data_IF_596326173188
#
_entry.id   IF_596326173188
#
_cell.length_a   1.000
_cell.length_b   1.000
_cell.length_c   1.000
_cell.angle_alpha   90.00
_cell.angle_beta   90.00
_cell.angle_gamma   90.00
#
_symmetry.space_group_name_H-M   'P 1'
#
loop_
_entity.id
_entity.type
_entity.pdbx_description
1 polymer ?
#
# COMPACT_ATOMS: atom_id res chain seq x y z
N UNK A 1 11.50 14.23 17.13
CA UNK A 1 10.47 14.92 17.06
C UNK A 1 10.13 16.42 16.06
N UNK A 2 10.67 16.86 15.24
CA UNK A 2 11.20 17.04 13.71
C UNK A 2 10.82 16.46 13.01
N UNK A 3 11.19 15.48 12.62
CA UNK A 3 10.61 14.23 11.55
C UNK A 3 9.53 13.77 11.89
N UNK A 4 9.18 13.44 13.06
CA UNK A 4 7.62 12.67 13.05
C UNK A 4 6.42 14.10 12.97
N UNK A 5 6.88 15.40 12.94
CA UNK A 5 5.83 16.35 12.80
C UNK A 5 5.62 16.03 11.82
N UNK A 6 6.71 16.47 10.58
CA UNK A 6 6.64 16.57 9.24
C UNK A 6 6.22 15.41 8.67
N UNK A 7 6.08 13.77 9.36
CA UNK A 7 5.79 12.79 8.38
C UNK A 7 4.22 12.61 8.85
N UNK A 8 3.05 13.36 9.80
CA UNK A 8 2.40 13.68 9.87
C UNK A 8 1.93 14.76 9.04
N UNK A 9 2.30 15.52 8.62
CA UNK A 9 1.82 16.62 7.87
C UNK A 9 1.81 16.24 6.51
N UNK A 10 3.07 15.01 6.09
CA UNK A 10 3.05 14.84 4.65
C UNK A 10 1.62 13.65 4.52
N UNK A 11 1.35 12.87 5.47
CA UNK A 11 0.26 12.19 5.53
C UNK A 11 -1.07 12.73 5.49
N UNK A 12 -0.93 13.64 6.23
CA UNK A 12 -2.60 14.68 6.40
C UNK A 12 -2.56 15.30 4.87
N UNK A 13 -1.73 15.68 4.34
CA UNK A 13 -1.13 16.19 2.79
C UNK A 13 -1.50 14.95 1.25
N UNK A 14 -1.10 14.10 1.82
CA UNK A 14 -1.26 12.41 1.35
C UNK A 14 -2.91 12.44 1.15
N UNK A 15 -3.15 12.13 2.63
CA UNK A 15 -4.88 11.90 2.65
C UNK A 15 -5.90 12.73 1.82
N UNK A 16 -5.14 13.95 1.30
CA UNK A 16 -6.58 15.01 0.78
C UNK A 16 -6.33 14.84 -0.68
N UNK A 17 -5.25 14.59 -1.23
CA UNK A 17 -4.69 14.52 -2.72
C UNK A 17 -5.56 13.63 -3.39
N UNK A 18 -5.59 14.05 -4.65
CA UNK A 18 -6.49 12.86 -5.73
C UNK A 18 -6.11 11.80 -5.40
N UNK A 19 -4.60 11.69 -5.92
CA UNK A 19 -3.90 10.22 -6.33
C UNK A 19 -3.24 9.99 -4.56
N UNK A 20 -3.17 10.02 -3.98
CA UNK A 20 -2.56 9.62 -2.61
C UNK A 20 -1.40 8.05 -3.03
N UNK A 21 -1.48 7.01 -3.84
CA UNK A 21 -0.82 6.35 -3.85
C UNK A 21 0.56 6.45 -4.27
N UNK A 22 0.86 7.49 -5.12
CA UNK A 22 1.92 8.08 -6.05
C UNK A 22 2.76 8.59 -4.88
N UNK A 23 2.74 8.22 -3.22
CA UNK A 23 3.45 8.49 -2.11
C UNK A 23 3.76 7.97 -1.49
N UNK A 24 2.93 6.67 -1.65
CA UNK A 24 3.09 5.93 -0.74
C UNK A 24 4.41 4.91 -0.88
N UNK A 25 5.23 5.17 -2.14
CA UNK A 25 6.44 4.36 -2.40
C UNK A 25 6.31 3.19 -2.27
N UNK A 26 5.31 2.51 -2.33
CA UNK A 26 4.75 0.85 -2.23
C UNK A 26 5.23 0.38 -3.66
N UNK A 27 6.08 1.00 -4.85
CA UNK A 27 6.04 0.86 -6.14
C UNK A 27 6.39 -0.82 -6.19
N UNK A 28 5.98 -1.58 -7.76
CA UNK A 28 6.56 -2.81 -8.23
C UNK A 28 8.19 -2.69 -7.99
N UNK A 29 9.06 -3.38 -7.16
CA UNK A 29 10.60 -2.97 -6.82
C UNK A 29 11.18 -2.03 -6.08
N UNK A 30 10.03 -1.40 -5.27
CA UNK A 30 10.66 -0.55 -4.37
C UNK A 30 11.61 -1.80 -3.03
N UNK A 31 12.20 -1.42 -2.52
CA UNK A 31 13.10 -2.68 -1.69
C UNK A 31 12.95 -2.24 -0.29
N UNK A 32 11.72 -2.34 0.00
CA UNK A 32 10.96 -1.91 1.20
C UNK A 32 11.59 -1.79 2.23
N UNK A 33 12.94 -2.87 2.38
CA UNK A 33 13.72 -3.88 3.72
C UNK A 33 15.03 -2.98 4.26
N UNK A 34 15.57 -2.19 3.64
CA UNK A 34 16.56 -1.47 3.75
C UNK A 34 16.08 -0.55 5.24
N UNK A 35 16.84 -0.49 6.78
CA UNK A 35 16.78 0.08 7.88
C UNK A 35 17.53 1.28 7.03
N UNK A 36 16.88 2.82 7.53
CA UNK A 36 17.77 3.92 7.13
C UNK A 36 19.09 3.87 7.96
N UNK A 37 20.26 4.00 7.20
CA UNK A 37 21.74 4.01 7.55
C UNK A 37 22.02 4.66 8.84
N UNK A 38 22.33 4.52 9.84
CA UNK A 38 22.91 5.37 10.97
C UNK A 38 24.14 5.99 10.58
N UNK A 39 24.91 5.50 9.86
CA UNK A 39 26.34 6.24 9.85
C UNK A 39 26.35 6.51 8.33
N UNK A 40 27.38 7.50 8.13
CA UNK A 40 27.60 8.49 6.71
C UNK A 40 27.56 7.47 5.98
N UNK A 41 27.34 7.84 4.57
CA UNK A 41 27.46 7.10 3.30
C UNK A 41 26.48 6.20 2.99
N UNK A 42 26.45 5.56 1.67
CA UNK A 42 25.31 4.94 1.49
C UNK A 42 23.58 5.16 1.29
N UNK A 43 23.62 6.42 1.06
CA UNK A 43 22.16 7.29 0.55
C UNK A 43 22.25 7.74 -0.44
N UNK A 44 21.12 7.50 -1.56
CA UNK A 44 21.47 8.32 -3.00
C UNK A 44 20.25 8.34 -3.04
N UNK A 45 19.73 9.73 -3.66
CA UNK A 45 18.75 10.49 -3.82
C UNK A 45 18.45 10.48 -5.63
N UNK A 46 17.33 9.11 -6.03
CA UNK A 46 17.13 8.79 -7.12
C UNK A 46 16.42 9.79 -7.91
N UNK A 47 16.39 11.15 -8.35
CA UNK A 47 15.70 12.22 -8.81
C UNK A 47 15.04 11.94 -10.25
N UNK A 48 13.60 12.51 -10.06
CA UNK A 48 12.68 12.34 -11.28
C UNK A 48 12.19 13.49 -11.68
N UNK A 49 12.79 14.11 -13.00
CA UNK A 49 12.14 15.36 -13.13
C UNK A 49 10.82 15.59 -14.23
N UNK A 50 9.85 14.67 -13.22
CA UNK A 50 8.84 14.53 -14.42
C UNK A 50 7.55 14.35 -13.28
N UNK A 51 6.78 14.14 -14.01
CA UNK A 51 5.28 13.05 -13.66
C UNK A 51 5.36 12.50 -12.89
N UNK A 52 5.04 11.49 -11.58
CA UNK A 52 5.15 10.60 -11.57
C UNK A 52 5.13 9.01 -11.78
N UNK A 53 3.66 9.46 -13.18
CA UNK A 53 3.52 7.83 -14.27
C UNK A 53 4.81 8.21 -15.12
N UNK A 54 5.20 9.11 -15.80
CA UNK A 54 6.11 8.80 -16.63
C UNK A 54 7.29 8.48 -16.06
N UNK A 55 7.60 8.68 -14.30
CA UNK A 55 8.33 8.13 -13.65
C UNK A 55 8.59 6.91 -13.51
N UNK A 56 7.16 6.44 -13.05
CA UNK A 56 7.46 4.69 -12.90
C UNK A 56 7.35 3.86 -14.32
N UNK A 57 7.58 4.71 -15.28
CA UNK A 57 7.46 4.04 -16.96
C UNK A 57 8.98 3.94 -17.27
N UNK A 58 9.99 4.72 -17.09
CA UNK A 58 11.50 4.45 -17.14
C UNK A 58 11.98 3.68 -16.87
N UNK A 59 13.04 2.75 -17.48
CA UNK A 59 13.01 1.16 -16.92
C UNK A 59 14.65 1.82 -16.67
N UNK A 60 15.30 2.86 -17.26
CA UNK A 60 16.64 3.21 -16.76
C UNK A 60 16.98 3.23 -15.23
N UNK A 61 15.79 4.24 -15.57
CA UNK A 61 15.67 4.31 -13.29
C UNK A 61 15.03 3.10 -12.95
N UNK A 62 14.81 2.36 -13.41
CA UNK A 62 14.26 0.57 -12.45
C UNK A 62 15.37 -0.17 -12.27
N UNK A 63 16.24 0.20 -13.42
CA UNK A 63 17.57 -0.11 -13.33
C UNK A 63 18.77 -0.10 -12.68
N UNK A 64 19.08 1.10 -12.39
CA UNK A 64 19.85 1.97 -11.41
C UNK A 64 19.54 1.63 -9.84
N UNK A 65 18.00 1.80 -9.83
CA UNK A 65 17.12 1.50 -8.61
C UNK A 65 17.75 0.04 -8.36
N UNK A 66 17.83 -0.92 -8.55
CA UNK A 66 17.96 -1.91 -8.68
C UNK A 66 19.59 -2.44 -8.74
N UNK A 67 20.44 -2.10 -9.40
CA UNK A 67 22.03 -2.55 -9.31
C UNK A 67 22.52 -1.57 -8.28
N UNK A 68 22.30 -0.29 -7.76
CA UNK A 68 22.63 0.48 -6.18
C UNK A 68 22.07 -0.38 -5.33
N UNK A 69 20.59 -0.62 -5.41
CA UNK A 69 20.04 -1.46 -4.16
C UNK A 69 20.33 -3.00 -3.81
N UNK A 70 20.98 -3.90 -5.48
CA UNK A 70 21.73 -4.99 -5.04
C UNK A 70 23.39 -4.66 -4.36
N UNK A 71 23.96 -3.67 -4.68
CA UNK A 71 25.26 -3.17 -4.21
C UNK A 71 25.26 -2.09 -2.93
N UNK A 72 24.05 -2.80 -2.29
CA UNK A 72 23.95 -2.71 -0.44
C UNK A 72 23.19 -0.87 -0.54
N UNK A 73 23.27 -0.31 -1.32
CA UNK A 73 23.01 1.22 -1.38
C UNK A 73 21.62 1.72 -1.05
N UNK A 74 21.20 1.65 0.13
CA UNK A 74 20.00 2.85 0.41
C UNK A 74 19.45 3.92 -0.80
N UNK A 75 18.60 3.10 -1.81
CA UNK A 75 18.13 4.38 -2.65
C UNK A 75 16.93 4.92 -2.54
N UNK A 76 16.60 6.05 -2.25
CA UNK A 76 15.24 5.98 -2.49
C UNK A 76 14.93 7.97 -3.67
N UNK A 77 13.20 7.05 -4.27
CA UNK A 77 13.09 7.99 -5.40
C UNK A 77 12.32 9.63 -4.97
N UNK A 78 12.69 10.34 -5.27
CA UNK A 78 11.84 11.95 -5.76
C UNK A 78 11.16 11.95 -6.73
N UNK A 79 10.14 12.38 -6.69
CA UNK A 79 9.16 12.77 -8.03
C UNK A 79 8.70 14.37 -7.70
N UNK A 80 8.43 15.38 -8.69
CA UNK A 80 7.99 16.71 -8.75
C UNK A 80 6.11 15.96 -8.03
N UNK A 81 5.96 16.71 -6.93
CA UNK A 81 4.72 16.31 -6.48
C UNK A 81 3.46 17.03 -7.05
N UNK A 82 2.45 16.67 -7.40
CA UNK A 82 1.13 17.41 -8.20
C UNK A 82 0.87 18.64 -7.40
N UNK A 83 0.23 19.68 -7.94
CA UNK A 83 0.00 20.64 -7.57
C UNK A 83 -1.01 20.75 -6.04
N UNK A 84 -1.98 19.71 -6.59
CA UNK A 84 -2.98 19.74 -5.16
C UNK A 84 -2.17 19.52 -4.08
N UNK A 85 -1.15 18.37 -4.29
CA UNK A 85 -0.39 18.21 -2.95
C UNK A 85 0.66 18.84 -2.26
N UNK A 86 1.39 19.92 -3.35
CA UNK A 86 2.04 20.99 -2.73
C UNK A 86 1.27 22.23 -2.58
N UNK A 87 -0.20 22.13 -2.91
CA UNK A 87 -0.69 23.39 -2.20
C UNK A 87 -0.88 23.15 -0.27
N UNK A 88 -1.70 21.96 -0.36
CA UNK A 88 -2.05 21.33 0.83
C UNK A 88 -1.02 21.18 1.80
N UNK A 89 0.93 21.01 1.31
CA UNK A 89 1.64 20.83 2.40
C UNK A 89 1.77 22.60 2.32
N UNK A 90 2.21 23.52 1.58
CA UNK A 90 2.39 24.69 2.18
C UNK A 90 0.83 25.43 2.84
N UNK A 91 -0.13 24.88 3.03
CA UNK A 91 -1.27 25.40 3.91
C UNK A 91 -1.03 25.04 4.93
N UNK A 92 -0.01 23.86 5.07
CA UNK A 92 -0.19 22.83 6.93
C UNK A 92 1.49 23.41 7.18
N UNK A 93 2.35 24.15 6.34
CA UNK A 93 3.30 24.95 6.99
C UNK A 93 4.81 24.24 6.67
N UNK A 94 4.44 23.41 6.00
CA UNK A 94 5.63 22.55 5.02
C UNK A 94 5.63 23.41 3.67
N UNK A 95 6.51 24.32 3.38
CA UNK A 95 6.47 24.84 2.09
C UNK A 95 7.80 24.26 1.32
N UNK A 96 8.49 22.93 1.74
CA UNK A 96 9.22 22.36 0.90
C UNK A 96 8.58 21.22 0.63
N UNK A 97 8.47 20.89 -0.37
CA UNK A 97 7.81 19.39 -1.28
C UNK A 97 8.75 18.08 -1.69
N UNK A 98 9.46 18.50 -1.42
CA UNK A 98 10.92 17.62 -1.67
C UNK A 98 11.23 16.73 -0.77
N UNK A 99 10.61 15.58 -0.41
CA UNK A 99 10.65 14.08 -0.16
C UNK A 99 10.37 13.10 -0.57
N UNK A 100 11.55 11.82 -0.03
CA UNK A 100 11.81 10.66 -0.38
C UNK A 100 10.50 10.07 -1.03
N UNK A 101 10.20 9.39 -1.55
CA UNK A 101 8.70 8.20 -1.79
C UNK A 101 9.30 6.99 -0.25
N UNK A 102 10.18 6.34 -0.44
CA UNK A 102 10.35 5.31 0.31
C UNK A 102 9.66 5.79 2.01
N UNK A 103 11.54 6.81 2.43
CA UNK A 103 11.30 6.94 3.70
C UNK A 103 10.78 8.36 4.43
N UNK A 104 10.25 9.11 3.22
CA UNK A 104 9.97 10.65 3.41
C UNK A 104 10.99 11.30 3.89
N UNK A 105 12.17 10.68 3.70
CA UNK A 105 13.45 12.22 3.75
C UNK A 105 13.88 13.10 2.89
N UNK A 106 14.38 14.36 3.47
CA UNK A 106 14.27 15.46 2.26
C UNK A 106 15.58 15.21 2.31
N UNK A 107 16.17 16.09 0.86
CA UNK A 107 17.04 16.01 0.18
C UNK A 107 18.40 15.99 0.95
N UNK A 108 18.01 17.14 1.87
CA UNK A 108 19.12 17.23 3.04
C UNK A 108 19.86 16.01 3.48
N UNK A 109 19.08 14.91 3.65
CA UNK A 109 19.70 13.43 4.51
C UNK A 109 20.17 12.15 3.35
N UNK A 110 20.35 12.90 2.40
CA UNK A 110 21.21 12.19 1.27
C UNK A 110 22.44 12.25 0.93
N UNK A 111 23.38 11.51 0.44
CA UNK A 111 24.80 11.38 0.73
C UNK A 111 25.36 11.84 -1.44
N UNK A 112 24.71 12.03 -1.79
CA UNK A 112 24.25 12.49 -3.30
C UNK A 112 22.95 11.77 -4.23
N UNK A 113 23.11 12.13 -5.25
CA UNK A 113 22.05 12.57 -6.11
C UNK A 113 21.99 11.57 -7.45
N UNK A 114 20.99 11.66 -7.77
CA UNK A 114 21.14 10.64 -9.57
C UNK A 114 19.82 11.30 -10.01
N UNK A 115 20.11 12.08 -10.54
CA UNK A 115 19.00 13.03 -11.93
C UNK A 115 18.90 12.49 -12.85
N UNK A 116 17.55 11.85 -12.94
CA UNK A 116 17.20 11.57 -14.68
C UNK A 116 16.44 12.50 -15.20
N UNK A 117 16.68 13.58 -15.70
CA UNK A 117 16.31 14.99 -16.51
C UNK A 117 15.61 14.24 -17.65
N UNK A 118 14.21 14.55 -18.07
CA UNK A 118 13.85 15.19 -19.29
C UNK A 118 14.44 16.64 -19.65
N UNK A 119 14.06 17.35 -21.05
CA UNK A 119 14.77 18.45 -21.29
C UNK A 119 13.91 19.24 -20.45
N UNK A 120 15.59 20.36 -20.01
CA UNK A 120 15.04 21.26 -19.09
C UNK A 120 15.40 21.64 -17.49
N UNK A 121 15.66 22.20 -16.82
CA UNK A 121 15.87 22.74 -15.21
C UNK A 121 14.48 22.38 -15.00
N UNK A 122 14.25 21.76 -13.61
CA UNK A 122 13.08 21.57 -13.09
C UNK A 122 13.23 22.28 -11.56
N UNK A 123 12.35 22.55 -10.53
CA UNK A 123 12.66 22.96 -9.46
C UNK A 123 13.52 22.33 -8.54
N UNK A 124 12.85 21.11 -8.70
CA UNK A 124 13.61 19.88 -7.52
C UNK A 124 14.67 19.71 -8.35
N UNK A 125 15.20 19.29 -9.55
CA UNK A 125 17.09 19.84 -10.46
C UNK A 125 17.41 20.54 -9.47
N UNK A 126 16.72 21.87 -9.50
CA UNK A 126 17.94 23.24 -8.88
C UNK A 126 17.83 22.83 -7.61
N UNK A 127 17.25 22.63 -6.67
CA UNK A 127 17.30 22.17 -5.43
C UNK A 127 18.19 20.96 -5.20
N UNK A 128 17.79 19.98 -5.88
CA UNK A 128 19.88 18.77 -5.88
C UNK A 128 21.02 18.82 -6.13
N UNK A 129 20.96 20.51 -7.25
CA UNK A 129 22.32 20.76 -7.52
C UNK A 129 22.79 21.97 -6.84
N UNK A 130 21.74 22.48 -6.05
CA UNK A 130 22.31 23.52 -5.05
C UNK A 130 22.99 22.35 -3.37
N UNK A 131 21.83 21.78 -3.39
CA UNK A 131 22.08 20.77 -2.19
C UNK A 131 23.48 19.97 -2.51
N UNK A 132 24.10 19.06 -3.53
CA UNK A 132 25.25 18.94 -4.12
C UNK A 132 26.39 20.04 -4.24
N UNK A 133 26.09 20.82 -4.45
CA UNK A 133 27.22 21.82 -4.64
C UNK A 133 27.25 22.80 -3.25
N UNK A 134 26.60 23.14 -2.46
CA UNK A 134 26.82 23.08 -0.94
C UNK A 134 27.45 22.04 -0.25
N UNK A 135 27.14 21.03 -0.41
CA UNK A 135 27.88 20.11 0.73
C UNK A 135 28.90 18.86 -0.29
N UNK A 136 29.30 19.44 -1.45
CA UNK A 136 30.40 18.67 -2.34
C UNK A 136 30.45 17.57 -2.54
N UNK A 137 28.70 16.87 -2.90
CA UNK A 137 28.26 15.74 -3.15
C UNK A 137 28.38 15.37 -4.23
N UNK A 138 28.19 13.96 -4.56
CA UNK A 138 28.30 13.39 -6.04
C UNK A 138 27.15 13.62 -6.55
N UNK A 139 26.63 14.34 -7.75
CA UNK A 139 25.98 14.51 -8.55
C UNK A 139 25.84 13.99 -10.01
N UNK A 140 25.10 12.97 -10.36
CA UNK A 140 25.18 12.34 -11.45
C UNK A 140 23.51 12.90 -12.32
N UNK A 141 24.18 12.69 -14.42
CA UNK A 141 23.15 13.51 -14.43
C UNK A 141 22.96 12.32 -15.45
N UNK A 142 21.46 11.87 -15.65
CA UNK A 142 21.37 10.61 -16.66
C UNK A 142 21.07 11.02 -17.94
N UNK A 143 21.50 10.45 -18.83
CA UNK A 143 21.22 11.27 -20.19
C UNK A 143 19.99 10.44 -21.01
N UNK A 144 19.69 11.15 -21.73
CA UNK A 144 18.50 10.59 -22.82
C UNK A 144 19.26 9.21 -23.42
N UNK A 145 17.96 7.82 -23.31
CA UNK A 145 18.19 6.78 -24.43
C UNK A 145 19.20 5.77 -23.00
N UNK A 146 19.24 4.22 -23.68
CA UNK A 146 19.67 3.36 -23.21
C UNK A 146 21.14 3.45 -22.30
N UNK A 147 21.00 2.81 -20.60
CA UNK A 147 22.36 3.01 -19.83
C UNK A 147 23.13 2.19 -20.26
N UNK A 148 24.42 2.04 -20.84
CA UNK A 148 25.67 1.14 -20.76
C UNK A 148 25.76 0.55 -19.39
N UNK A 149 25.75 -0.18 -19.33
CA UNK A 149 26.69 -1.23 -18.10
C UNK A 149 27.95 -0.60 -17.89
N UNK A 150 28.72 -0.58 -17.90
CA UNK A 150 29.93 0.37 -17.52
C UNK A 150 29.62 1.92 -17.10
N UNK A 151 28.38 2.94 -17.56
CA UNK A 151 28.12 3.67 -16.94
C UNK A 151 27.63 2.98 -15.76
N UNK A 152 26.37 2.28 -15.26
CA UNK A 152 25.27 2.41 -14.22
C UNK A 152 26.95 1.52 -12.86
N UNK A 153 27.93 0.72 -13.97
CA UNK A 153 29.22 0.36 -12.84
C UNK A 153 29.90 1.46 -11.73
N UNK A 154 30.11 2.41 -13.16
CA UNK A 154 30.50 3.85 -12.54
C UNK A 154 29.95 4.26 -11.54
N UNK A 155 28.56 4.45 -11.96
CA UNK A 155 27.76 5.55 -10.61
C UNK A 155 27.60 4.46 -9.31
N UNK A 156 27.54 2.87 -9.33
CA UNK A 156 27.48 2.17 -8.39
C UNK A 156 28.70 2.44 -7.35
N UNK A 157 29.87 2.25 -8.26
CA UNK A 157 31.27 2.67 -7.52
C UNK A 157 30.92 4.24 -6.85
N UNK A 158 30.44 4.98 -7.09
CA UNK A 158 30.57 6.60 -6.65
C UNK A 158 29.88 6.69 -5.32
N UNK A 159 29.03 5.67 -5.27
CA UNK A 159 27.56 5.47 -3.59
C UNK A 159 28.39 4.44 -2.62
N UNK A 160 28.70 3.67 -2.91
CA UNK A 160 29.84 2.28 -2.36
C UNK A 160 29.78 2.70 -0.76
N UNK A 161 30.88 3.85 -0.96
CA UNK A 161 31.22 4.23 0.58
C UNK A 161 30.08 4.11 1.88
N UNK A 162 30.38 3.06 2.37
CA UNK A 162 30.00 3.01 3.57
C UNK A 162 28.20 2.03 3.36
N UNK A 163 28.39 1.46 2.03
CA UNK A 163 27.29 0.41 1.71
C UNK A 163 27.24 -0.63 2.90
N UNK A 164 25.60 -1.06 3.05
CA UNK A 164 25.21 -2.07 3.95
C UNK A 164 25.15 -3.88 3.31
N UNK A 165 25.82 -4.64 2.88
CA UNK A 165 25.89 -5.65 2.34
C UNK A 165 24.09 -6.52 2.34
N UNK A 166 23.59 -6.60 1.34
CA UNK A 166 21.94 -7.43 1.81
C UNK A 166 21.30 -8.27 0.55
N UNK A 167 21.58 -9.77 1.73
CA UNK A 167 21.73 -10.97 0.39
C UNK A 167 19.91 -10.94 -0.33
N UNK A 168 18.93 -10.38 0.54
CA UNK A 168 17.74 -10.41 0.10
C UNK A 168 17.19 -10.06 -0.87
N UNK A 169 18.54 -8.45 -1.44
CA UNK A 169 18.17 -7.80 -2.77
C UNK A 169 18.62 -8.76 -4.30
N UNK A 170 19.43 -9.86 -3.68
CA UNK A 170 20.17 -10.35 -5.14
C UNK A 170 19.45 -11.10 -5.61
N UNK A 171 18.08 -11.88 -4.69
CA UNK A 171 17.43 -12.53 -4.82
C UNK A 171 16.04 -12.19 -5.29
N UNK A 172 15.24 -10.93 -5.43
CA UNK A 172 14.35 -10.26 -5.72
C UNK A 172 14.61 -10.27 -7.14
N UNK A 173 15.58 -9.85 -7.53
CA UNK A 173 16.19 -9.14 -9.02
C UNK A 173 15.50 -9.99 -9.84
N UNK A 174 16.41 -10.46 -9.94
CA UNK A 174 15.83 -12.12 -11.30
C UNK A 174 14.15 -12.11 -11.37
N UNK A 175 13.73 -11.83 -10.30
CA UNK A 175 12.17 -12.31 -9.89
C UNK A 175 11.99 -11.12 -10.96
N UNK A 176 11.97 -9.76 -9.95
CA UNK A 176 11.21 -8.44 -10.29
C UNK A 176 11.60 -7.87 -12.03
N UNK A 177 12.39 -8.12 -12.58
CA UNK A 177 13.00 -8.00 -13.93
C UNK A 177 11.62 -9.54 -14.53
N UNK A 178 11.64 -9.91 -14.37
CA UNK A 178 10.95 -11.19 -14.70
C UNK A 178 9.32 -10.79 -14.46
N UNK A 179 8.88 -10.46 -13.54
CA UNK A 179 7.93 -9.61 -13.46
C UNK A 179 7.39 -8.36 -13.92
N UNK A 180 8.20 -7.77 -14.24
CA UNK A 180 7.95 -6.29 -14.83
C UNK A 180 7.95 -6.87 -16.47
N UNK A 181 8.58 -7.75 -16.85
CA UNK A 181 8.48 -8.35 -18.33
C UNK A 181 7.43 -9.35 -18.29
N UNK A 182 6.67 -9.39 -17.18
CA UNK A 182 5.12 -10.10 -17.07
C UNK A 182 5.30 -11.34 -17.21
N UNK A 183 5.93 -12.35 -18.34
CA UNK A 183 5.43 -13.65 -18.64
C UNK A 183 7.37 -14.22 -19.21
N UNK A 184 8.48 -13.82 -19.10
CA UNK A 184 9.29 -14.03 -19.54
C UNK A 184 9.44 -15.36 -19.94
N UNK A 185 10.37 -15.69 -21.40
CA UNK A 185 10.43 -17.03 -21.49
C UNK A 185 12.35 -17.76 -20.53
N UNK A 186 12.16 -16.78 -19.82
CA UNK A 186 13.96 -16.97 -18.49
C UNK A 186 12.81 -17.66 -17.32
N UNK A 187 11.64 -17.03 -16.81
CA UNK A 187 10.82 -17.69 -16.42
C UNK A 187 9.81 -19.05 -16.65
N UNK A 188 9.44 -18.84 -17.52
CA UNK A 188 8.92 -20.33 -18.48
C UNK A 188 9.77 -21.14 -18.59
N UNK A 189 11.08 -20.94 -18.76
CA UNK A 189 12.39 -21.72 -18.98
C UNK A 189 12.62 -22.50 -17.30
N UNK A 190 12.95 -21.78 -16.50
CA UNK A 190 13.07 -22.16 -15.24
C UNK A 190 12.14 -23.28 -15.34
N UNK A 191 10.64 -22.68 -14.98
CA UNK A 191 9.42 -23.27 -14.91
C UNK A 191 9.23 -24.79 -15.60
N UNK A 192 9.63 -24.60 -17.14
CA UNK A 192 9.59 -25.94 -17.88
C UNK A 192 10.79 -27.11 -17.07
N UNK A 193 11.81 -26.80 -16.69
CA UNK A 193 12.92 -27.12 -16.59
C UNK A 193 12.61 -27.94 -14.94
N UNK A 194 11.71 -27.05 -14.33
CA UNK A 194 11.16 -27.44 -12.54
C UNK A 194 9.95 -28.22 -12.70
N UNK A 195 9.72 -28.86 -13.65
CA UNK A 195 8.77 -29.95 -14.14
C UNK A 195 8.67 -31.05 -13.39
N UNK A 196 8.64 -31.66 -11.99
CA UNK A 196 7.88 -32.80 -12.00
C UNK A 196 6.66 -32.61 -12.08
N UNK A 197 6.51 -34.01 -12.79
CA UNK A 197 4.56 -34.69 -12.65
C UNK A 197 4.05 -35.10 -11.68
N UNK A 198 3.53 -33.80 -10.54
CA UNK A 198 2.99 -34.22 -9.13
C UNK A 198 1.53 -33.59 -9.12
N UNK A 199 0.66 -34.43 -8.09
CA UNK A 199 -1.09 -34.38 -8.38
C UNK A 199 -1.61 -33.37 -7.64
N UNK A 200 -2.43 -32.67 -8.27
CA UNK A 200 -3.61 -31.92 -7.75
C UNK A 200 -2.81 -30.71 -7.47
N UNK A 201 -3.31 -29.23 -7.69
CA UNK A 201 -3.11 -27.91 -7.43
C UNK A 201 -3.92 -27.73 -5.99
N UNK A 202 -3.38 -27.46 -4.44
CA UNK A 202 -3.91 -27.04 -3.79
C UNK A 202 -3.70 -25.62 -3.42
N UNK A 203 -5.02 -25.23 -2.64
CA UNK A 203 -5.11 -23.69 -2.41
C UNK A 203 -4.96 -23.45 -1.03
N UNK A 204 -4.27 -22.18 -0.80
CA UNK A 204 -4.07 -21.64 0.37
C UNK A 204 -4.94 -20.34 0.38
N UNK A 205 -5.16 -19.76 1.50
CA UNK A 205 -6.11 -18.83 1.82
C UNK A 205 -4.44 -18.08 2.59
N UNK A 206 -4.52 -16.87 2.45
CA UNK A 206 -3.43 -15.60 3.12
C UNK A 206 -4.10 -14.82 3.92
N UNK A 207 -3.73 -14.01 4.53
CA UNK A 207 -4.44 -12.84 5.62
C UNK A 207 -3.10 -12.08 5.23
N UNK A 208 -3.35 -10.36 5.71
CA UNK A 208 -2.40 -9.92 5.64
C UNK A 208 -3.14 -8.06 6.31
N UNK A 209 -2.65 -7.39 7.15
CA UNK A 209 -2.37 -6.56 7.25
C UNK A 209 -1.91 -5.47 6.37
N UNK A 210 -2.43 -4.11 6.18
CA UNK A 210 -2.25 -3.47 5.76
C UNK A 210 -1.97 -1.56 5.97
N UNK A 211 -0.94 -1.05 6.76
CA UNK A 211 -0.75 0.07 7.52
C UNK A 211 0.16 1.38 7.04
N UNK A 212 0.18 2.18 7.77
CA UNK A 212 1.02 3.48 6.92
C UNK A 212 0.58 3.97 6.01
N UNK A 213 1.78 4.56 5.39
CA UNK A 213 1.47 5.01 3.73
C UNK A 213 0.96 3.39 2.84
N UNK A 214 0.98 2.58 3.10
CA UNK A 214 0.10 1.65 2.43
C UNK A 214 -1.38 1.63 2.53
N UNK A 215 -1.93 2.31 3.30
CA UNK A 215 -3.52 2.51 3.22
C UNK A 215 -3.82 3.15 2.38
N UNK A 216 -2.90 3.87 1.51
CA UNK A 216 -2.97 5.03 0.81
C UNK A 216 -3.07 4.52 -0.57
N UNK A 217 -2.97 3.08 -0.70
CA UNK A 217 -2.92 2.35 -2.05
C UNK A 217 -4.42 2.06 -2.53
N UNK A 218 -4.32 2.06 -3.85
CA UNK A 218 -6.25 1.34 -4.43
C UNK A 218 -6.38 0.15 -4.56
N UNK A 219 -7.12 0.05 -4.12
CA UNK A 219 -7.38 -1.87 -4.70
C UNK A 219 -7.40 -2.25 -5.38
N UNK A 220 -6.87 -1.79 -6.81
CA UNK A 220 -6.59 -2.28 -8.17
C UNK A 220 -4.55 -2.35 -8.23
N UNK A 221 -4.01 -1.30 -7.17
CA UNK A 221 -2.71 -1.53 -6.73
C UNK A 221 -2.31 -2.24 -6.00
N UNK A 222 -3.43 -2.36 -4.87
CA UNK A 222 -2.81 -3.27 -4.07
C UNK A 222 -2.94 -4.96 -4.66
N UNK A 223 -3.79 -5.26 -5.81
CA UNK A 223 -3.64 -6.45 -6.25
C UNK A 223 -2.70 -6.60 -7.13
N UNK A 224 -2.17 -6.22 -7.81
CA UNK A 224 -0.34 -5.88 -8.37
C UNK A 224 0.25 -6.17 -7.33
N UNK A 225 0.90 -5.34 -6.61
CA UNK A 225 1.17 -5.59 -4.85
C UNK A 225 1.48 -6.96 -4.72
N UNK A 226 0.32 -7.24 -4.11
CA UNK A 226 0.05 -9.13 -3.63
C UNK A 226 0.35 -10.06 -4.41
N UNK A 227 0.46 -9.43 -5.69
CA UNK A 227 0.65 -10.69 -6.82
C UNK A 227 2.67 -10.21 -7.21
N UNK A 228 3.21 -9.59 -7.21
CA UNK A 228 4.06 -9.33 -7.41
C UNK A 228 4.86 -10.03 -6.28
N UNK A 229 4.73 -9.39 -5.02
CA UNK A 229 5.25 -10.43 -3.16
C UNK A 229 4.87 -11.76 -3.57
N UNK A 230 4.10 -12.41 -4.09
CA UNK A 230 3.70 -13.90 -4.16
C UNK A 230 4.77 -14.25 -5.23
N UNK A 231 5.17 -13.23 -6.29
CA UNK A 231 5.86 -13.70 -7.15
C UNK A 231 7.64 -13.99 -7.02
N UNK A 232 7.99 -12.69 -6.46
CA UNK A 232 9.01 -12.24 -5.51
C UNK A 232 9.54 -13.21 -4.36
N UNK A 233 8.19 -13.98 -3.66
CA UNK A 233 8.41 -14.66 -2.65
C UNK A 233 8.92 -16.36 -3.41
N UNK A 234 8.89 -16.53 -4.87
CA UNK A 234 9.35 -17.25 -5.46
C UNK A 234 7.95 -18.92 -5.20
N UNK A 235 6.60 -18.05 -5.09
CA UNK A 235 5.82 -19.57 -4.82
C UNK A 235 5.22 -19.97 -6.35
N UNK A 236 5.26 -21.07 -6.28
CA UNK A 236 4.41 -21.68 -7.60
C UNK A 236 3.29 -21.49 -7.83
N UNK A 237 2.75 -20.35 -7.74
CA UNK A 237 1.09 -20.20 -8.05
C UNK A 237 1.06 -20.49 -9.66
N UNK A 238 -0.39 -21.16 -9.51
CA UNK A 238 -1.07 -21.74 -10.66
C UNK A 238 -1.13 -20.67 -11.90
N UNK A 239 -1.11 -20.95 -13.01
CA UNK A 239 -1.70 -19.47 -13.75
C UNK A 239 -2.41 -20.57 -14.71
N UNK A 240 -3.81 -19.73 -15.15
CA UNK A 240 -4.69 -19.82 -16.02
C UNK A 240 -4.12 -20.30 -17.55
N UNK A 241 -5.31 -20.92 -18.54
CA UNK A 241 -4.62 -21.41 -19.54
C UNK A 241 -4.85 -20.23 -20.65
N UNK A 242 -4.32 -20.12 -21.47
CA UNK A 242 -4.44 -19.15 -22.80
C UNK A 242 -3.30 -18.28 -23.26
N UNK A 243 -3.05 -17.31 -24.31
CA UNK A 243 -1.90 -16.38 -24.51
C UNK A 243 -1.60 -15.45 -23.48
N UNK A 244 -1.88 -15.42 -22.35
CA UNK A 244 -1.92 -14.43 -21.33
C UNK A 244 -2.23 -14.85 -19.93
N UNK A 245 -1.52 -15.83 -19.81
CA UNK A 245 -1.76 -16.71 -18.35
C UNK A 245 -1.71 -16.07 -17.11
N UNK A 246 -2.94 -15.76 -16.50
CA UNK A 246 -2.93 -15.02 -15.00
C UNK A 246 -2.63 -16.04 -14.13
N UNK A 247 -2.27 -15.63 -12.88
CA UNK A 247 -2.31 -16.19 -11.88
C UNK A 247 -3.48 -16.33 -11.33
N UNK A 248 -3.89 -17.77 -10.70
CA UNK A 248 -5.07 -18.34 -10.13
C UNK A 248 -5.13 -17.68 -8.82
N UNK A 249 -5.55 -16.46 -8.95
CA UNK A 249 -5.53 -15.50 -7.15
C UNK A 249 -6.77 -14.79 -7.29
N UNK A 250 -7.59 -15.21 -6.12
CA UNK A 250 -8.96 -14.24 -5.90
C UNK A 250 -8.21 -13.08 -4.26
N UNK A 251 -9.04 -11.80 -4.21
CA UNK A 251 -9.24 -11.30 -3.12
C UNK A 251 -10.00 -10.87 -2.60
N UNK A 252 -10.14 -10.55 -1.11
CA UNK A 252 -11.09 -10.23 -0.56
C UNK A 252 -12.04 -8.68 -0.84
N UNK A 253 -12.42 -8.37 0.08
CA UNK A 253 -13.51 -7.29 0.22
C UNK A 253 -12.52 -5.88 0.35
N UNK A 254 -12.17 -5.03 -0.70
CA UNK A 254 -11.54 -3.65 -0.35
C UNK A 254 -11.92 -3.19 0.92
N UNK A 255 -10.80 -2.48 1.58
CA UNK A 255 -11.06 -1.25 2.38
C UNK A 255 -10.62 -0.04 1.38
N UNK A 256 -11.41 0.99 2.40
CA UNK A 256 -11.04 2.21 1.27
C UNK A 256 -9.63 2.76 1.18
N UNK A 257 -9.51 3.46 0.41
CA UNK A 257 -8.18 4.13 0.23
C UNK A 257 -8.21 5.03 1.80
N UNK A 258 -6.95 5.49 2.76
CA UNK A 258 -6.43 6.23 3.45
C UNK A 258 -7.16 5.71 4.55
N UNK A 259 -7.68 4.14 4.89
CA UNK A 259 -7.86 3.46 5.71
C UNK A 259 -6.58 2.27 6.23
N UNK A 260 -6.91 2.01 7.12
CA UNK A 260 -5.84 0.63 7.36
C UNK A 260 -6.63 -0.59 7.68
N UNK A 261 -5.83 -1.89 7.75
CA UNK A 261 -6.97 -2.71 7.60
C UNK A 261 -6.02 -4.44 8.51
N UNK A 262 -6.35 -4.90 8.78
CA UNK A 262 -5.64 -5.77 9.65
C UNK A 262 -5.84 -7.43 8.65
N UNK A 263 -7.32 -7.13 7.77
CA UNK A 263 -8.10 -8.48 7.52
C UNK A 263 -8.33 -8.01 5.72
N UNK A 264 -6.85 -7.99 5.28
CA UNK A 264 -6.71 -7.91 3.64
C UNK A 264 -6.52 -9.06 3.60
N UNK A 265 -7.62 -10.40 2.86
CA UNK A 265 -7.68 -11.72 2.44
C UNK A 265 -6.90 -12.34 0.95
N UNK A 266 -6.34 -12.65 0.65
CA UNK A 266 -6.05 -12.96 -0.95
C UNK A 266 -5.80 -14.95 -0.56
N UNK A 267 -6.53 -15.35 -1.81
CA UNK A 267 -6.34 -17.21 -1.96
C UNK A 267 -5.28 -17.13 -3.17
N UNK A 268 -4.68 -18.13 -3.24
CA UNK A 268 -3.62 -18.48 -3.91
C UNK A 268 -4.16 -20.12 -4.07
N UNK A 269 -4.05 -20.56 -5.72
CA UNK A 269 -3.64 -22.05 -6.50
C UNK A 269 -2.16 -22.18 -6.71
N UNK A 270 -1.71 -22.76 -5.58
CA UNK A 270 -0.30 -23.77 -6.30
C UNK A 270 -0.28 -24.87 -6.91
N UNK A 271 0.94 -24.99 -8.08
CA UNK A 271 0.51 -26.25 -8.26
C UNK A 271 1.72 -27.52 -7.02
N UNK A 272 2.22 -26.97 -6.53
CA UNK A 272 3.07 -27.96 -5.83
C UNK A 272 2.44 -27.08 -4.21
N UNK A 273 2.22 -28.52 -3.07
CA UNK A 273 2.23 -28.10 -1.97
C UNK A 273 3.48 -27.51 -1.09
N UNK A 274 3.23 -26.16 -0.56
CA UNK A 274 3.95 -26.17 0.36
C UNK A 274 4.18 -25.93 1.76
N UNK A 275 4.72 -26.22 2.56
CA UNK A 275 4.42 -25.97 4.06
C UNK A 275 4.34 -24.44 4.77
N UNK A 276 3.49 -24.41 5.77
CA UNK A 276 2.71 -23.51 6.24
C UNK A 276 4.47 -22.22 6.78
N UNK A 277 4.85 -22.76 6.89
CA UNK A 277 6.86 -22.10 7.41
C UNK A 277 7.14 -21.46 6.28
N UNK A 278 7.65 -22.40 5.11
CA UNK A 278 7.93 -21.55 4.05
C UNK A 278 7.26 -20.94 3.66
N UNK A 279 6.28 -21.22 3.48
CA UNK A 279 4.62 -19.96 3.25
C UNK A 279 5.11 -18.50 3.59
N UNK A 280 4.90 -18.56 5.06
CA UNK A 280 5.42 -17.75 5.84
C UNK A 280 6.64 -17.17 5.74
N UNK A 281 7.65 -17.66 5.98
CA UNK A 281 9.33 -17.09 6.01
C UNK A 281 9.25 -16.39 4.26
N UNK A 282 8.83 -17.17 3.32
CA UNK A 282 8.68 -16.50 1.70
C UNK A 282 8.12 -15.57 1.28
N UNK A 283 6.88 -15.36 1.74
CA UNK A 283 6.01 -14.81 1.58
C UNK A 283 6.20 -13.00 2.63
N UNK A 284 6.35 -13.39 3.52
CA UNK A 284 6.41 -12.50 4.73
C UNK A 284 7.65 -11.80 4.34
N UNK A 285 8.95 -11.72 3.90
CA UNK A 285 9.73 -11.50 3.18
C UNK A 285 9.77 -10.69 2.15
N UNK A 286 8.42 -11.18 0.99
CA UNK A 286 8.39 -10.29 0.11
C UNK A 286 7.04 -9.63 0.00
N UNK A 287 6.46 -9.56 1.05
CA UNK A 287 5.66 -8.24 0.94
C UNK A 287 6.31 -7.19 1.12
N UNK A 288 5.14 -6.36 0.72
CA UNK A 288 5.88 -4.58 0.23
C UNK A 288 5.70 -4.21 1.59
N UNK A 289 6.42 -2.72 2.08
CA UNK A 289 6.42 -1.91 2.88
C UNK A 289 5.20 -1.69 3.45
N UNK A 290 4.74 -1.66 4.69
CA UNK A 290 3.14 -1.34 5.28
C UNK A 290 2.44 -2.30 5.23
N UNK A 291 2.59 -3.79 4.43
CA UNK A 291 2.07 -4.84 4.47
C UNK A 291 2.84 -5.84 5.39
N UNK A 292 2.01 -6.50 6.67
CA UNK A 292 2.34 -7.78 7.58
C UNK A 292 1.95 -8.60 7.22
N UNK A 293 2.60 -10.40 6.81
CA UNK A 293 1.63 -11.28 7.10
C UNK A 293 1.08 -11.59 8.02
N UNK A 294 0.22 -11.98 8.22
CA UNK A 294 -0.97 -12.67 9.02
C UNK A 294 -0.55 -14.54 9.14
N UNK A 295 -2.13 -14.77 9.17
CA UNK A 295 -2.30 -16.16 9.17
C UNK A 295 -2.26 -17.10 7.41
N UNK A 296 -1.62 -17.71 7.72
CA UNK A 296 -1.79 -18.37 6.26
C UNK A 296 -2.18 -20.05 6.63
N UNK A 297 -3.46 -20.64 5.51
CA UNK A 297 -4.06 -21.86 5.86
C UNK A 297 -3.88 -22.30 4.49
N UNK A 298 -4.07 -23.67 4.32
CA UNK A 298 -4.50 -24.20 3.52
C UNK A 298 -5.87 -24.59 3.64
N UNK A 299 -6.71 -24.44 2.02
CA UNK A 299 -8.00 -24.60 1.85
C UNK A 299 -8.45 -25.48 0.83
N UNK A 300 -9.82 -26.47 1.17
CA UNK A 300 -10.59 -26.98 0.19
C UNK A 300 -10.26 -26.70 -1.15
N UNK A 301 -10.13 -27.21 -2.21
CA UNK A 301 -10.02 -26.55 -3.86
C UNK A 301 -11.53 -26.17 -3.88
N UNK A 302 -12.82 -26.14 -3.47
CA UNK A 302 -14.37 -26.03 -3.34
C UNK A 302 -14.77 -25.22 -2.50
N UNK A 303 -13.28 -24.53 -1.37
CA UNK A 303 -13.95 -23.70 -0.20
C UNK A 303 -14.56 -22.66 -0.82
N UNK A 304 -15.54 -21.94 0.25
CA UNK A 304 -16.30 -20.89 -0.53
C UNK A 304 -15.26 -19.72 -0.89
N UNK A 305 -15.68 -18.97 -1.99
CA UNK A 305 -14.64 -17.75 -2.41
C UNK A 305 -14.37 -16.47 -0.95
N UNK A 306 -13.80 -15.78 -1.01
CA UNK A 306 -13.49 -14.30 -0.61
C UNK A 306 -14.96 -13.46 -0.08
N UNK A 307 -15.22 -13.52 -1.18
CA UNK A 307 -17.26 -13.04 -1.48
C UNK A 307 -17.95 -13.59 -0.59
N UNK A 308 -17.90 -14.84 -0.85
CA UNK A 308 -19.14 -15.67 0.18
C UNK A 308 -18.93 -15.99 1.14
N UNK A 309 -17.16 -16.03 1.62
CA UNK A 309 -16.86 -16.02 2.94
C UNK A 309 -17.26 -14.98 4.06
N UNK A 310 -17.61 -14.11 3.32
CA UNK A 310 -17.58 -12.32 4.11
C UNK A 310 -18.63 -11.76 3.99
N UNK A 311 -19.69 -10.91 4.80
CA UNK A 311 -20.95 -9.90 4.94
C UNK A 311 -20.82 -9.05 5.94
N UNK A 312 -19.30 -9.27 6.95
CA UNK A 312 -19.74 -8.23 7.93
C UNK A 312 -18.11 -7.32 8.32
N UNK A 313 -17.80 -6.58 8.31
CA UNK A 313 -16.82 -6.05 8.62
C UNK A 313 -16.85 -5.41 9.93
N UNK A 314 -15.65 -5.04 10.73
CA UNK A 314 -15.73 -4.77 12.02
C UNK A 314 -14.47 -3.44 11.89
N UNK A 315 -14.45 -2.41 12.29
CA UNK A 315 -13.78 -1.20 11.86
C UNK A 315 -13.68 -0.58 13.43
N UNK A 316 -12.11 -0.33 13.72
CA UNK A 316 -11.74 0.55 14.57
C UNK A 316 -11.41 1.74 14.54
N UNK A 317 -12.82 3.45 14.68
CA UNK A 317 -12.29 4.62 14.85
C UNK A 317 -11.72 5.41 15.95
N UNK A 318 -10.50 5.79 15.71
CA UNK A 318 -10.12 6.93 16.78
C UNK A 318 -9.89 8.25 16.08
N UNK A 319 -9.16 9.04 17.06
CA UNK A 319 -8.81 10.58 16.47
C UNK A 319 -7.74 10.09 16.17
N UNK A 320 -7.43 11.14 15.20
CA UNK A 320 -5.71 11.31 14.61
C UNK A 320 -5.15 12.46 15.33
N UNK A 321 -6.13 13.55 15.58
CA UNK A 321 -5.52 14.88 15.65
C UNK A 321 -6.10 15.30 16.91
N UNK A 322 -6.16 16.68 17.56
CA UNK A 322 -6.74 17.08 18.71
C UNK A 322 -8.47 17.50 18.77
N UNK A 323 -9.20 16.72 17.91
CA UNK A 323 -10.42 16.62 17.78
C UNK A 323 -10.83 16.47 18.76
N UNK A 324 -12.62 16.92 19.01
CA UNK A 324 -12.76 16.26 20.25
C UNK A 324 -14.03 15.96 19.92
N UNK A 325 -13.91 14.59 19.47
CA UNK A 325 -15.40 13.45 18.72
C UNK A 325 -16.41 13.70 19.94
N UNK A 326 -17.69 13.86 19.54
CA UNK A 326 -18.79 13.56 20.50
C UNK A 326 -19.42 11.93 19.98
N UNK A 327 -18.60 11.17 20.83
CA UNK A 327 -18.71 9.24 20.60
C UNK A 327 -19.70 9.15 21.07
N UNK A 328 -20.49 9.93 21.58
CA UNK A 328 -22.12 9.69 22.38
C UNK A 328 -22.67 9.57 21.22
N UNK A 329 -22.93 10.96 20.58
CA UNK A 329 -23.74 11.50 19.67
C UNK A 329 -23.70 10.28 18.21
N UNK A 330 -22.75 9.76 18.63
CA UNK A 330 -22.95 8.07 17.60
C UNK A 330 -23.52 7.22 18.04
N UNK A 331 -23.52 6.48 19.22
CA UNK A 331 -24.28 6.22 20.05
C UNK A 331 -25.96 6.46 20.50
N UNK A 332 -25.90 7.44 20.73
CA UNK A 332 -27.28 7.85 20.60
C UNK A 332 -28.17 7.63 19.11
N UNK A 333 -27.42 8.28 17.97
CA UNK A 333 -27.70 7.48 16.85
C UNK A 333 -27.83 6.37 16.32
N UNK A 334 -27.41 5.49 16.83
CA UNK A 334 -27.07 4.03 16.36
C UNK A 334 -28.00 3.47 17.22
N UNK A 335 -28.51 4.15 18.41
CA UNK A 335 -29.72 3.54 19.01
C UNK A 335 -30.96 3.98 18.59
N UNK A 336 -31.22 5.06 17.78
CA UNK A 336 -32.33 5.02 16.70
C UNK A 336 -32.71 4.50 15.49
N UNK A 337 -31.66 4.42 15.08
CA UNK A 337 -31.38 2.86 14.37
C UNK A 337 -32.28 1.66 14.23
N UNK A 338 -31.77 1.58 15.54
CA UNK A 338 -32.25 0.28 16.45
C UNK A 338 -33.66 0.09 16.83
N UNK A 339 -34.28 1.18 17.13
CA UNK A 339 -35.65 1.42 17.61
C UNK A 339 -36.54 0.85 16.79
N UNK A 340 -37.48 0.20 17.60
CA UNK A 340 -38.83 -0.08 17.04
C UNK A 340 -39.56 0.66 16.67
N UNK A 341 -40.00 1.02 15.45
CA UNK A 341 -40.62 2.09 15.12
C UNK A 341 -40.22 3.37 14.54
N UNK A 342 -38.66 3.40 14.51
CA UNK A 342 -37.97 4.76 14.14
C UNK A 342 -38.01 4.71 12.42
N UNK A 343 -38.35 5.95 12.06
CA UNK A 343 -38.08 6.37 10.60
C UNK A 343 -36.81 5.90 9.78
N UNK A 344 -36.99 5.50 8.87
CA UNK A 344 -35.84 4.68 7.83
C UNK A 344 -35.03 6.16 7.79
N UNK A 345 -33.69 5.59 8.05
CA UNK A 345 -32.23 6.37 7.47
C UNK A 345 -32.12 6.17 6.71
N UNK A 346 -32.75 6.60 4.75
CA UNK A 346 -32.54 6.34 3.87
C UNK A 346 -31.20 6.90 3.83
N UNK A 347 -29.96 6.36 3.12
CA UNK A 347 -28.74 7.00 2.66
C UNK A 347 -29.10 6.99 1.38
N UNK A 348 -28.80 7.84 0.01
CA UNK A 348 -28.96 8.07 -1.08
C UNK A 348 -27.51 7.94 -1.77
N UNK A 349 -27.22 6.99 -2.31
CA UNK A 349 -25.86 6.54 -3.01
C UNK A 349 -26.04 6.73 -4.82
N UNK A 350 -25.18 7.90 -4.75
CA UNK A 350 -25.23 7.98 -6.51
C UNK A 350 -24.20 6.69 -6.91
N UNK A 351 -24.84 6.61 -8.36
CA UNK A 351 -23.46 5.86 -9.20
C UNK A 351 -23.65 6.33 -10.45
N UNK A 352 -22.46 5.84 -10.85
CA UNK A 352 -21.90 6.00 -12.42
C UNK A 352 -23.45 5.71 -13.36
N UNK A 353 -23.79 6.66 -14.19
CA UNK A 353 -25.33 6.45 -14.84
C UNK A 353 -26.35 7.01 -14.18
N UNK A 354 -26.49 8.10 -13.39
CA UNK A 354 -27.39 8.37 -13.10
C UNK A 354 -28.27 7.34 -12.05
N UNK A 355 -27.86 6.11 -11.67
CA UNK A 355 -28.33 5.65 -10.97
C UNK A 355 -28.12 5.71 -9.20
N UNK A 356 -29.73 5.99 -8.38
CA UNK A 356 -29.80 6.02 -7.05
C UNK A 356 -29.75 4.79 -6.52
N UNK A 357 -29.12 3.98 -5.65
CA UNK A 357 -29.39 3.09 -4.58
C UNK A 357 -29.86 3.92 -3.25
N UNK A 358 -31.20 3.25 -2.77
CA UNK A 358 -31.44 3.77 -1.41
C UNK A 358 -31.02 2.59 0.05
N UNK A 359 -30.23 2.81 0.69
CA UNK A 359 -30.34 1.69 1.78
C UNK A 359 -30.47 2.21 3.06
N UNK A 360 -30.83 1.53 3.47
CA UNK A 360 -31.13 1.84 5.51
C UNK A 360 -30.68 1.52 5.85
N UNK A 361 -30.13 2.46 7.13
CA UNK A 361 -28.40 2.58 7.73
C UNK A 361 -28.82 0.95 8.34
N UNK A 362 -30.00 1.06 8.72
CA UNK A 362 -30.27 0.06 9.88
C UNK A 362 -29.89 -1.58 9.36
N UNK A 363 -30.40 -1.51 8.08
CA UNK A 363 -29.93 -2.64 7.55
C UNK A 363 -27.95 -3.01 7.81
N UNK A 364 -27.51 -2.00 7.61
CA UNK A 364 -26.04 -2.10 7.35
C UNK A 364 -25.44 -2.05 8.49
N UNK A 365 -25.71 -1.34 9.75
CA UNK A 365 -24.88 -0.98 10.78
C UNK A 365 -25.42 -1.95 11.75
N UNK A 366 -24.90 -2.95 12.29
CA UNK A 366 -24.70 -3.79 12.63
C UNK A 366 -24.23 -4.12 14.49
N UNK A 367 -23.50 -2.92 15.01
CA UNK A 367 -23.35 -2.55 16.35
C UNK A 367 -22.24 -0.96 15.99
N UNK A 368 -22.34 -0.54 17.04
CA UNK A 368 -21.57 0.20 17.79
C UNK A 368 -21.27 0.34 19.46
N UNK A 369 -19.95 0.43 19.84
CA UNK A 369 -19.59 0.42 21.38
C UNK A 369 -18.44 1.14 21.26
N UNK A 370 -18.41 2.70 22.28
CA UNK A 370 -17.32 2.82 22.47
C UNK A 370 -16.13 1.64 23.42
N UNK A 371 -15.41 1.79 23.10
CA UNK A 371 -13.97 1.20 23.83
C UNK A 371 -13.18 2.03 24.63
N UNK A 372 -12.22 1.82 25.55
CA UNK A 372 -10.98 2.70 25.91
C UNK A 372 -9.89 1.51 25.46
N UNK A 373 -8.95 2.28 25.20
CA UNK A 373 -7.51 0.69 24.59
C UNK A 373 -7.57 0.69 23.01
N UNK A 374 -7.74 1.86 22.52
CA UNK A 374 -6.84 1.63 21.07
C UNK A 374 -5.25 2.08 21.61
N UNK A 375 -4.41 1.53 20.33
CA UNK A 375 -2.82 2.20 20.19
C UNK A 375 -2.90 3.43 21.28
N UNK A 376 -2.18 3.73 22.30
CA UNK A 376 -1.94 4.47 23.10
C UNK A 376 -3.22 4.53 24.01
N UNK A 377 -4.06 3.69 24.18
CA UNK A 377 -5.26 3.98 25.30
C UNK A 377 -6.32 5.25 24.96
N UNK A 378 -6.32 5.22 23.57
CA UNK A 378 -7.64 6.08 23.03
C UNK A 378 -8.35 5.79 23.45
N UNK A 379 -9.46 6.60 23.48
CA UNK A 379 -10.76 6.56 23.51
C UNK A 379 -10.99 6.52 21.88
N UNK A 380 -12.12 5.07 21.13
CA UNK A 380 -12.45 5.23 20.22
C UNK A 380 -13.35 4.47 20.35
N UNK A 381 -14.35 4.51 18.89
CA UNK A 381 -15.81 2.92 18.64
C UNK A 381 -15.08 2.08 17.50
N UNK A 382 -15.37 1.08 18.36
CA UNK A 382 -15.69 -0.41 17.13
C UNK A 382 -17.08 0.36 16.58
N UNK A 383 -16.83 0.15 15.10
CA UNK A 383 -18.34 0.53 14.08
C UNK A 383 -18.26 -1.14 13.65
N UNK A 384 -19.57 -1.96 13.57
CA UNK A 384 -19.41 -3.02 12.88
C UNK A 384 -21.07 -2.78 11.64
N UNK A 385 -20.50 -3.41 10.38
CA UNK A 385 -21.13 -3.42 9.35
C UNK A 385 -21.63 -4.38 8.54
N UNK A 386 -22.46 -4.94 8.27
CA UNK A 386 -22.84 -5.77 7.09
C UNK A 386 -22.48 -4.89 5.80
N UNK A 387 -22.07 -5.92 5.23
CA UNK A 387 -22.06 -5.74 3.47
C UNK A 387 -22.59 -6.72 2.59
N UNK A 388 -22.38 -6.37 1.17
CA UNK A 388 -23.32 -7.07 0.38
C UNK A 388 -24.30 -6.72 -0.66
N UNK A 389 -24.63 -7.35 -1.91
CA UNK A 389 -25.35 -6.68 -3.02
C UNK A 389 -26.60 -6.26 -2.33
N UNK A 390 -26.22 -4.76 -2.95
CA UNK A 390 -27.28 -3.27 -2.47
C UNK A 390 -27.19 -3.35 -0.88
N UNK A 391 -26.59 -3.58 0.14
CA UNK A 391 -25.81 -3.21 1.27
C UNK A 391 -24.53 -2.46 1.64
N UNK A 392 -24.35 -1.59 1.15
CA UNK A 392 -23.15 -1.61 1.31
C UNK A 392 -22.78 -0.02 1.93
N UNK A 393 -22.73 0.47 2.70
CA UNK A 393 -22.51 1.71 3.48
C UNK A 393 -20.61 1.64 3.98
N UNK A 394 -20.00 2.67 4.16
CA UNK A 394 -18.68 2.68 4.53
C UNK A 394 -18.67 3.55 5.28
N UNK A 395 -17.71 2.90 6.80
CA UNK A 395 -17.65 3.87 7.90
C UNK A 395 -17.68 5.20 7.60
N UNK A 396 -16.57 5.66 6.81
CA UNK A 396 -17.01 7.37 6.19
C UNK A 396 -18.30 8.09 6.30
N UNK A 397 -19.48 7.21 5.52
CA UNK A 397 -20.45 7.63 5.17
C UNK A 397 -21.21 7.34 6.51
N UNK A 398 -21.43 6.65 7.46
CA UNK A 398 -21.69 6.85 8.69
C UNK A 398 -21.52 7.65 9.45
N UNK A 399 -20.05 7.74 9.68
CA UNK A 399 -19.50 9.22 10.19
C UNK A 399 -20.11 10.69 9.95
N UNK A 400 -20.00 10.77 8.44
CA UNK A 400 -20.84 12.04 8.12
C UNK A 400 -22.30 12.37 8.80
N UNK A 401 -23.52 10.94 8.61
CA UNK A 401 -24.55 11.01 8.76
C UNK A 401 -24.57 11.41 10.19
N UNK A 402 -24.06 10.62 11.52
CA UNK A 402 -24.43 10.51 12.50
C UNK A 402 -24.43 11.72 13.33
N UNK A 403 -22.40 12.32 13.16
CA UNK A 403 -22.08 13.45 13.29
C UNK A 403 -21.71 14.77 12.88
N UNK A 404 -22.02 14.71 11.44
CA UNK A 404 -21.99 15.96 11.02
C UNK A 404 -20.67 16.00 9.66
N UNK A 405 -19.90 14.87 10.32
CA UNK A 405 -18.81 15.61 9.81
C UNK A 405 -18.48 15.55 8.24
N UNK A 406 -17.41 16.66 7.80
CA UNK A 406 -17.37 16.74 6.53
C UNK A 406 -16.23 15.55 5.57
N UNK A 407 -16.21 14.78 4.61
CA UNK A 407 -15.41 13.58 4.30
C UNK A 407 -13.97 14.28 4.62
N UNK A 408 -13.25 15.49 3.98
CA UNK A 408 -11.97 15.77 4.34
C UNK A 408 -11.97 16.20 6.05
N UNK A 409 -12.45 15.90 6.68
CA UNK A 409 -12.31 16.20 7.96
C UNK A 409 -11.84 14.13 8.78
N UNK A 410 -12.90 13.86 8.16
CA UNK A 410 -12.46 12.31 8.58
C UNK A 410 -11.47 11.88 7.77
N UNK A 411 -10.84 11.80 6.52
CA UNK A 411 -10.13 12.10 6.35
C UNK A 411 -8.50 12.06 6.56
N UNK A 412 -8.52 13.62 7.37
CA UNK A 412 -7.40 14.06 7.93
C UNK A 412 -7.43 13.89 9.72
N UNK A 413 -8.17 13.83 10.34
CA UNK A 413 -8.36 13.92 11.79
C UNK A 413 -8.96 12.49 12.58
N UNK A 414 -9.52 11.70 11.62
CA UNK A 414 -9.38 10.53 11.90
C UNK A 414 -8.61 8.79 11.41
N UNK A 415 -8.36 8.11 12.07
CA UNK A 415 -8.02 6.61 11.83
C UNK A 415 -8.84 5.91 11.85
N UNK A 416 -9.08 4.96 10.57
CA UNK A 416 -10.09 3.90 10.47
C UNK A 416 -9.25 2.87 10.27
N UNK A 417 -9.53 1.57 10.79
CA UNK A 417 -8.67 0.09 10.81
C UNK A 417 -9.48 -0.64 10.51
N UNK A 418 -10.12 -1.24 9.69
CA UNK A 418 -10.60 -2.44 9.70
C UNK A 418 -9.32 -3.53 10.58
N UNK A 419 -10.56 -3.87 11.29
CA UNK A 419 -9.75 -4.79 12.13
C UNK A 419 -10.24 -6.98 12.19
N UNK A 420 -11.84 -6.80 11.20
CA UNK A 420 -12.15 -7.93 11.21
C UNK A 420 -13.23 -8.41 9.95
N UNK A 421 -12.52 -9.30 9.56
CA UNK A 421 -14.27 -9.65 8.63
C UNK A 421 -15.01 -11.33 9.11
N UNK A 422 -15.47 -11.05 8.97
CA UNK A 422 -17.21 -12.40 9.60
C UNK A 422 -17.51 -12.66 8.26
N UNK A 423 -18.22 -13.75 7.97
CA UNK A 423 -19.79 -14.19 7.78
C UNK A 423 -20.93 -14.17 9.21
N UNK A 424 -21.94 -13.14 8.98
CA UNK A 424 -22.86 -13.51 9.71
C UNK A 424 -23.92 -14.77 9.41
N UNK A 425 -24.36 -15.59 9.96
CA UNK A 425 -25.13 -16.59 9.42
C UNK A 425 -26.45 -16.03 9.69
N UNK A 426 -27.26 -16.83 9.04
CA UNK A 426 -28.89 -16.92 9.29
C UNK A 426 -29.43 -16.93 10.72
N UNK A 427 -28.61 -17.40 11.49
CA UNK A 427 -29.11 -17.21 13.04
C UNK A 427 -28.33 -15.99 13.61
N UNK A 428 -28.27 -15.11 12.90
CA UNK A 428 -27.31 -14.40 13.98
C UNK A 428 -25.83 -14.32 13.97
N UNK A 429 -25.70 -15.31 14.40
CA UNK A 429 -24.25 -15.90 14.75
C UNK A 429 -22.68 -15.19 13.52
N UNK A 430 -21.79 -14.67 14.49
CA UNK A 430 -20.24 -14.19 13.69
C UNK A 430 -19.19 -15.43 13.48
N UNK A 431 -18.64 -15.91 12.00
CA UNK A 431 -17.90 -16.40 11.52
C UNK A 431 -16.87 -15.48 11.17
N UNK A 432 -15.88 -16.01 12.03
CA UNK A 432 -14.91 -15.01 11.77
C UNK A 432 -13.67 -15.66 10.71
N UNK A 433 -13.59 -14.68 9.62
CA UNK A 433 -12.44 -15.59 8.68
C UNK A 433 -11.07 -15.86 9.56
#
# INVERSE_FOLDING_TARGET
MITQHREGILEKAAACSMRPSRYAGCEIGSIAAKPWPQGPGGRAALIWCASYERAMQDERLAVLYARLAQAGILVNRFTIPEADYREQLAQWGEPNPWFSLEHKQPLEAFDGFIVAAPEGSTALQEAAGRAAHERGLPLVLVPPGPLEEESVKRIVAMFKQGAVDSPAVERKMPLLLAYRSAESPQYRAHRASVRPRFARPTAYRAQCSRAGWSRFVSHLEQIQLLKSAVFLAGLPVALGEGKKPRAKMSFGPAVSVGWESQTEFFDMLLEEPLTMDEMAKNLGAALPPGYGLGKVQRIPAHFPSLEESANWAEYWVEEAGQSSLDWERLLVWFQRLSSAGAEPVVVRKEKPGKKVDLINAADVVGGVSLKSGGPNSSLGVKLSLRFGPKKNLKPEKILEIALGLEPRTIQTELKISRTALALELGSGRLRYL
#
